data_IF_250469227590
#
_entry.id   IF_250469227590
#
_cell.length_a   1.000
_cell.length_b   1.000
_cell.length_c   1.000
_cell.angle_alpha   90.00
_cell.angle_beta   90.00
_cell.angle_gamma   90.00
#
_symmetry.space_group_name_H-M   'P 1'
#
loop_
_entity.id
_entity.type
_entity.pdbx_description
1 polymer ?
#
# COMPACT_ATOMS: atom_id res chain seq x y z
N UNK A 1 -15.63 12.75 -22.99
CA UNK A 1 -14.85 11.40 -23.58
C UNK A 1 -15.38 10.83 -24.60
N UNK A 2 -16.60 10.19 -24.30
CA UNK A 2 -16.52 9.17 -26.07
C UNK A 2 -17.11 10.05 -27.13
N UNK A 3 -17.93 11.34 -26.56
CA UNK A 3 -18.03 11.66 -28.08
C UNK A 3 -16.81 12.30 -28.32
N UNK A 4 -15.84 12.84 -27.83
CA UNK A 4 -14.16 12.76 -28.10
C UNK A 4 -13.25 11.72 -29.01
N UNK A 5 -13.61 10.66 -28.30
CA UNK A 5 -13.30 9.29 -29.16
C UNK A 5 -13.58 8.88 -30.30
N UNK A 6 -15.03 9.57 -30.54
CA UNK A 6 -15.67 9.06 -31.31
C UNK A 6 -15.79 10.19 -32.50
N UNK A 7 -15.23 10.95 -32.46
CA UNK A 7 -14.54 12.28 -33.49
C UNK A 7 -13.38 12.03 -33.70
N UNK A 8 -12.66 11.49 -32.92
CA UNK A 8 -11.13 11.22 -33.38
C UNK A 8 -11.46 9.96 -34.42
N UNK A 9 -12.13 8.75 -33.92
CA UNK A 9 -12.00 7.95 -35.01
C UNK A 9 -12.28 7.76 -36.02
N UNK A 10 -13.75 8.87 -36.30
CA UNK A 10 -14.27 8.95 -37.86
C UNK A 10 -14.15 10.43 -37.79
N UNK A 11 -13.81 10.33 -39.85
CA UNK A 11 -13.36 12.11 -40.01
C UNK A 11 -14.94 12.66 -40.28
N UNK A 12 -15.76 12.34 -40.47
CA UNK A 12 -17.47 13.25 -40.51
C UNK A 12 -17.93 13.13 -39.30
N UNK A 13 -17.52 12.44 -37.93
CA UNK A 13 -18.80 11.90 -36.84
C UNK A 13 -19.47 13.12 -36.32
N UNK A 14 -20.62 12.87 -36.71
CA UNK A 14 -21.53 13.51 -35.84
C UNK A 14 -21.62 13.83 -34.36
N UNK A 15 -21.27 14.57 -33.67
CA UNK A 15 -21.14 13.87 -32.17
C UNK A 15 -22.79 13.92 -31.63
N UNK A 16 -23.43 14.74 -32.49
CA UNK A 16 -24.85 14.27 -31.49
C UNK A 16 -25.33 13.25 -32.16
N UNK A 17 -24.82 11.87 -32.54
CA UNK A 17 -24.96 10.46 -32.84
C UNK A 17 -25.02 9.90 -31.78
N UNK A 18 -23.42 10.62 -30.70
CA UNK A 18 -23.55 9.82 -29.37
C UNK A 18 -24.17 10.34 -28.68
N UNK A 19 -25.66 10.19 -28.03
CA UNK A 19 -26.87 10.71 -27.47
C UNK A 19 -26.71 9.07 -26.25
N UNK A 20 -27.91 9.37 -25.05
CA UNK A 20 -28.26 8.67 -24.07
C UNK A 20 -29.10 7.39 -25.10
N UNK A 21 -29.58 7.43 -25.97
CA UNK A 21 -30.75 6.28 -27.26
C UNK A 21 -29.53 5.53 -27.70
N UNK A 22 -29.05 5.91 -28.00
CA UNK A 22 -27.72 5.39 -29.04
C UNK A 22 -26.66 4.53 -28.23
N UNK A 23 -26.53 5.47 -27.44
CA UNK A 23 -25.68 4.36 -25.61
C UNK A 23 -26.22 3.18 -25.62
N UNK A 24 -27.75 3.27 -25.23
CA UNK A 24 -28.34 2.72 -24.60
C UNK A 24 -29.00 1.21 -25.67
N UNK A 25 -28.90 1.40 -26.79
CA UNK A 25 -28.87 0.21 -27.85
C UNK A 25 -27.71 -0.29 -28.09
N UNK A 26 -26.45 0.37 -27.89
CA UNK A 26 -25.09 -0.34 -27.92
C UNK A 26 -24.75 -0.88 -26.67
N UNK A 27 -25.45 -1.01 -25.99
CA UNK A 27 -25.62 -2.12 -24.39
C UNK A 27 -24.61 -1.24 -23.32
N UNK A 28 -25.03 -0.10 -22.99
CA UNK A 28 -24.64 0.80 -22.32
C UNK A 28 -26.04 1.22 -21.18
N UNK A 29 -25.15 1.34 -19.88
CA UNK A 29 -25.79 1.58 -18.93
C UNK A 29 -25.78 2.68 -18.71
N UNK A 30 -26.81 4.69 -19.52
CA UNK A 30 -26.08 5.39 -19.17
C UNK A 30 -26.42 6.17 -18.02
N UNK A 31 -25.82 6.40 -17.11
CA UNK A 31 -25.91 7.03 -15.76
C UNK A 31 -25.36 8.97 -15.61
N UNK A 32 -25.56 9.57 -14.91
CA UNK A 32 -25.46 10.49 -14.71
C UNK A 32 -23.72 11.53 -14.55
N UNK A 33 -22.99 10.57 -14.43
CA UNK A 33 -21.69 11.19 -14.50
C UNK A 33 -20.84 9.98 -15.38
N UNK A 34 -21.28 8.65 -15.72
CA UNK A 34 -20.83 7.51 -16.50
C UNK A 34 -21.40 6.91 -17.35
N UNK A 35 -20.49 5.70 -18.30
CA UNK A 35 -21.44 4.79 -19.20
C UNK A 35 -20.55 3.64 -18.05
N UNK A 36 -22.02 2.83 -18.53
CA UNK A 36 -21.66 1.40 -18.02
C UNK A 36 -21.74 0.10 -19.08
N UNK A 37 -20.65 -0.32 -19.16
CA UNK A 37 -21.23 -1.67 -20.29
C UNK A 37 -22.34 -2.34 -19.68
N UNK A 38 -23.82 -2.80 -19.71
CA UNK A 38 -24.56 -3.82 -19.55
C UNK A 38 -23.90 -4.88 -19.56
N UNK A 39 -22.55 -5.32 -19.95
CA UNK A 39 -21.73 -6.66 -19.46
C UNK A 39 -21.97 -6.60 -17.69
N UNK A 40 -22.11 -5.36 -17.21
CA UNK A 40 -21.28 -5.27 -16.11
C UNK A 40 -22.99 -4.77 -15.11
N UNK A 41 -23.71 -5.54 -13.81
CA UNK A 41 -24.62 -4.91 -13.19
C UNK A 41 -24.72 -3.63 -12.78
N UNK A 42 -23.34 -3.14 -11.98
CA UNK A 42 -22.65 -2.21 -11.27
C UNK A 42 -21.53 -2.13 -11.33
N UNK A 43 -21.16 -0.71 -10.92
CA UNK A 43 -19.69 -0.06 -10.64
C UNK A 43 -18.49 -0.73 -9.90
N UNK A 44 -19.07 -1.19 -9.12
CA UNK A 44 -18.38 -2.53 -8.38
C UNK A 44 -17.71 -3.56 -9.00
N UNK A 45 -18.90 -4.34 -9.58
CA UNK A 45 -18.33 -5.82 -10.68
C UNK A 45 -17.27 -5.42 -11.33
N UNK A 46 -17.62 -4.06 -11.95
CA UNK A 46 -16.71 -3.71 -13.09
C UNK A 46 -15.50 -3.25 -12.73
N UNK A 47 -15.35 -2.74 -11.46
CA UNK A 47 -13.85 -2.94 -10.87
C UNK A 47 -13.70 -3.93 -10.55
N UNK A 48 -14.01 -4.61 -9.92
CA UNK A 48 -13.12 -6.63 -9.47
C UNK A 48 -12.80 -6.57 -11.24
N UNK A 49 -13.54 -6.92 -11.64
CA UNK A 49 -12.81 -7.68 -13.13
C UNK A 49 -11.89 -6.74 -13.98
N UNK A 50 -11.87 -5.49 -13.63
CA UNK A 50 -10.72 -4.52 -14.17
C UNK A 50 -9.38 -4.75 -13.92
N UNK A 51 -9.76 -4.86 -11.84
CA UNK A 51 -8.39 -5.33 -11.16
C UNK A 51 -8.25 -6.82 -10.87
N UNK A 52 -8.73 -7.73 -11.60
CA UNK A 52 -8.61 -9.03 -11.51
C UNK A 52 -8.42 -9.74 -12.72
N UNK A 53 -8.97 -8.72 -13.95
CA UNK A 53 -8.64 -9.90 -15.42
C UNK A 53 -7.38 -10.08 -15.50
N UNK A 54 -6.30 -9.44 -15.22
CA UNK A 54 -4.87 -9.38 -15.85
C UNK A 54 -4.10 -10.33 -14.11
N UNK A 55 -2.72 -10.62 -14.82
CA UNK A 55 -1.99 -11.22 -13.04
C UNK A 55 -1.43 -10.15 -12.38
N UNK A 56 -0.77 -9.06 -13.44
CA UNK A 56 -0.30 -7.90 -13.03
C UNK A 56 -0.85 -6.92 -13.40
N UNK A 57 -1.03 -6.14 -12.58
CA UNK A 57 -2.11 -4.47 -12.27
C UNK A 57 -1.12 -3.64 -12.11
N UNK A 58 -0.87 -2.87 -12.82
CA UNK A 58 -0.05 -1.32 -12.48
C UNK A 58 -1.37 -0.01 -12.18
N UNK A 59 -1.34 0.39 -10.83
CA UNK A 59 -2.50 1.15 -10.64
C UNK A 59 -2.28 2.59 -11.20
N UNK A 60 -0.76 2.70 -11.97
CA UNK A 60 -0.52 3.91 -12.29
C UNK A 60 -1.29 3.88 -13.86
N UNK A 61 -1.58 2.90 -14.56
CA UNK A 61 -2.37 2.31 -15.76
C UNK A 61 -4.20 3.36 -15.58
N UNK A 62 -4.05 3.47 -14.36
CA UNK A 62 -5.94 3.52 -13.71
C UNK A 62 -5.76 5.40 -12.78
N UNK A 63 -5.01 5.86 -12.40
CA UNK A 63 -4.67 6.42 -11.65
C UNK A 63 -5.39 7.82 -12.69
N UNK A 64 -4.67 8.42 -13.84
CA UNK A 64 -5.98 9.17 -14.17
C UNK A 64 -7.31 9.58 -14.47
N UNK A 65 -7.84 7.77 -14.78
CA UNK A 65 -8.87 8.14 -14.86
C UNK A 65 -10.00 7.72 -13.74
N UNK A 66 -9.55 7.46 -12.55
CA UNK A 66 -10.47 7.03 -11.30
C UNK A 66 -9.62 7.42 -9.90
N UNK A 67 -8.92 8.09 -10.25
CA UNK A 67 -7.96 8.59 -8.81
C UNK A 67 -9.49 9.40 -8.20
N UNK A 68 -10.54 9.78 -8.59
CA UNK A 68 -11.32 10.52 -7.63
C UNK A 68 -12.96 9.62 -7.61
N UNK A 69 -12.53 8.61 -8.06
CA UNK A 69 -14.01 7.52 -7.74
C UNK A 69 -13.92 6.77 -6.66
N UNK A 70 -14.45 6.85 -5.76
CA UNK A 70 -14.60 6.27 -4.57
C UNK A 70 -14.73 4.87 -4.67
N UNK A 71 -15.38 4.32 -5.15
CA UNK A 71 -16.09 3.02 -5.16
C UNK A 71 -14.46 2.62 -5.81
N UNK A 72 -14.05 2.58 -6.69
CA UNK A 72 -12.27 2.29 -7.17
C UNK A 72 -11.93 2.04 -6.02
N UNK A 73 -11.52 3.12 -4.93
CA UNK A 73 -10.63 2.42 -3.88
C UNK A 73 -11.43 1.58 -2.99
N UNK A 74 -12.81 1.69 -2.32
CA UNK A 74 -13.67 0.46 -2.19
C UNK A 74 -13.01 -0.93 -2.13
N UNK A 75 -13.60 -0.92 -3.89
CA UNK A 75 -13.16 -2.45 -4.31
C UNK A 75 -11.50 -2.45 -4.51
N UNK A 76 -10.73 -1.64 -4.57
CA UNK A 76 -9.27 -1.89 -4.66
C UNK A 76 -8.79 -2.55 -3.03
N UNK A 77 -9.09 -1.80 -1.83
CA UNK A 77 -9.33 -1.89 -0.53
C UNK A 77 -9.99 -3.58 0.07
N UNK A 78 -11.04 -3.83 -0.74
CA UNK A 78 -11.55 -5.19 -0.58
C UNK A 78 -11.17 -6.23 -1.28
N UNK A 79 -10.86 -6.12 -2.88
CA UNK A 79 -9.96 -6.92 -3.23
C UNK A 79 -8.19 -7.40 -2.34
N UNK A 80 -7.67 -6.22 -1.88
CA UNK A 80 -6.39 -6.55 -0.87
C UNK A 80 -6.90 -7.09 0.44
N UNK A 81 -7.70 -6.84 1.44
CA UNK A 81 -8.27 -7.51 2.40
C UNK A 81 -8.53 -9.31 2.26
N UNK A 82 -9.01 -9.19 1.06
CA UNK A 82 -9.87 -10.75 0.67
C UNK A 82 -8.52 -11.32 -0.23
N UNK A 83 -7.18 -11.06 0.04
CA UNK A 83 -6.04 -11.29 -0.93
C UNK A 83 -6.16 -11.78 -2.26
N UNK A 84 -7.24 -11.38 -2.89
CA UNK A 84 -7.40 -11.17 -4.33
C UNK A 84 -6.31 -10.71 -5.03
N UNK A 85 -6.01 -9.77 -4.55
CA UNK A 85 -4.66 -8.79 -5.29
C UNK A 85 -3.42 -8.40 -3.52
N UNK A 86 -1.97 -8.64 -3.84
CA UNK A 86 -1.28 -8.80 -3.58
C UNK A 86 -0.30 -7.51 -4.02
N UNK A 87 0.58 -6.73 -3.28
CA UNK A 87 1.23 -5.38 -3.77
C UNK A 87 2.61 -6.13 -3.87
N UNK A 88 3.58 -5.68 -4.72
CA UNK A 88 4.45 -6.26 -5.21
C UNK A 88 5.45 -5.32 -4.82
N UNK A 89 5.06 -3.48 -5.61
CA UNK A 89 5.88 -2.85 -4.95
C UNK A 89 4.93 -1.36 -4.60
N UNK A 90 5.42 -0.42 -4.87
CA UNK A 90 4.79 1.34 -4.77
C UNK A 90 3.49 1.19 -5.63
N UNK A 91 3.45 0.16 -6.96
CA UNK A 91 2.56 0.70 -7.80
C UNK A 91 1.99 -0.51 -8.56
N UNK A 92 2.59 -1.78 -8.18
CA UNK A 92 2.36 -2.98 -9.22
C UNK A 92 1.59 -3.91 -7.88
N UNK A 93 0.17 -4.31 -8.21
CA UNK A 93 -0.14 -5.98 -7.94
C UNK A 93 -0.14 -6.82 -8.76
N UNK A 94 -0.31 -7.80 -7.76
CA UNK A 94 -0.06 -9.43 -8.75
C UNK A 94 -2.08 -9.87 -8.35
N UNK A 95 -2.21 -10.79 -8.99
CA UNK A 95 -3.33 -12.15 -8.67
C UNK A 95 -2.86 -12.70 -8.30
N UNK A 96 -3.59 -13.34 -6.82
CA UNK A 96 -3.50 -13.92 -6.23
C UNK A 96 -3.24 -15.19 -7.24
N UNK A 97 -3.83 -15.69 -8.30
CA UNK A 97 -3.53 -16.65 -9.02
C UNK A 97 -1.97 -17.44 -9.02
N UNK A 98 -1.20 -15.97 -9.62
CA UNK A 98 0.18 -16.54 -9.40
C UNK A 98 0.88 -16.84 -8.18
N UNK A 99 0.49 -16.78 -7.23
CA UNK A 99 0.64 -17.66 -5.69
C UNK A 99 0.18 -18.96 -5.49
N UNK A 100 -1.23 -19.09 -6.25
CA UNK A 100 -1.34 -20.83 -6.66
C UNK A 100 -0.89 -21.29 -7.56
N UNK A 101 0.07 -20.94 -8.50
CA UNK A 101 0.70 -20.93 -9.34
C UNK A 101 1.95 -21.64 -8.85
N UNK A 102 2.55 -21.00 -7.52
CA UNK A 102 3.77 -21.30 -6.99
C UNK A 102 3.59 -22.44 -5.79
N UNK A 103 2.20 -23.06 -5.71
CA UNK A 103 1.79 -23.73 -4.63
C UNK A 103 1.34 -22.96 -3.30
N UNK A 104 1.35 -21.43 -2.92
CA UNK A 104 1.04 -21.24 -1.92
C UNK A 104 -0.72 -21.13 -1.88
N UNK A 105 -1.11 -21.33 -1.06
CA UNK A 105 -2.52 -21.67 -0.36
C UNK A 105 -2.87 -20.45 0.15
N UNK A 106 -4.01 -19.77 0.64
CA UNK A 106 -4.74 -18.97 1.82
C UNK A 106 -4.81 -19.39 2.95
N UNK A 107 -4.23 -20.66 3.53
CA UNK A 107 -4.22 -21.17 4.65
C UNK A 107 -2.45 -20.82 5.00
N UNK A 108 -1.61 -21.15 4.08
CA UNK A 108 -0.28 -20.58 4.23
C UNK A 108 -0.06 -19.45 4.48
N UNK A 109 -0.85 -18.01 3.75
CA UNK A 109 -0.61 -16.67 4.25
C UNK A 109 -1.34 -16.96 5.77
N UNK A 110 -2.44 -16.99 6.13
CA UNK A 110 -3.16 -17.08 7.34
C UNK A 110 -2.30 -17.64 8.50
N UNK A 111 -1.77 -18.46 8.52
CA UNK A 111 -0.64 -19.49 8.93
C UNK A 111 0.77 -18.65 9.18
N UNK A 112 1.01 -18.05 8.44
CA UNK A 112 2.19 -16.58 8.60
C UNK A 112 1.91 -15.73 9.06
N UNK A 113 0.67 -14.85 8.68
CA UNK A 113 0.00 -13.68 9.59
C UNK A 113 -0.28 -14.09 11.22
N UNK A 114 -0.74 -15.32 11.44
CA UNK A 114 -1.00 -16.12 13.13
C UNK A 114 0.81 -16.02 13.29
N UNK A 115 1.75 -16.96 13.07
CA UNK A 115 3.24 -16.65 13.22
C UNK A 115 3.68 -15.41 13.23
N UNK A 116 3.25 -14.41 12.58
CA UNK A 116 4.11 -12.93 12.85
C UNK A 116 3.22 -12.43 14.15
N UNK A 117 1.49 -12.46 14.27
CA UNK A 117 1.25 -11.73 15.32
C UNK A 117 1.36 -12.61 16.40
N UNK A 118 1.77 -13.86 16.53
CA UNK A 118 2.62 -14.68 18.06
C UNK A 118 3.89 -14.34 18.29
N UNK A 119 4.19 -13.45 17.14
CA UNK A 119 5.86 -13.06 17.39
C UNK A 119 6.27 -11.69 17.83
N UNK A 120 5.16 -10.92 17.04
CA UNK A 120 5.44 -9.09 17.37
C UNK A 120 4.90 -8.25 18.80
N UNK A 121 5.57 -7.93 19.24
CA UNK A 121 5.07 -7.39 21.22
C UNK A 121 3.65 -6.30 20.47
N UNK A 122 2.92 -6.23 21.50
CA UNK A 122 1.85 -4.76 21.55
C UNK A 122 2.44 -3.86 21.49
N UNK A 123 1.85 -2.28 21.13
CA UNK A 123 2.59 -1.19 21.30
C UNK A 123 3.90 -0.72 20.51
N UNK A 124 4.55 -1.89 19.62
CA UNK A 124 5.54 -1.70 18.74
C UNK A 124 5.57 -1.75 17.74
N UNK A 125 6.26 -0.72 16.84
CA UNK A 125 6.25 -1.26 15.53
C UNK A 125 6.86 -1.90 14.71
N UNK A 126 6.83 -2.63 13.68
CA UNK A 126 8.29 -3.58 12.78
C UNK A 126 7.84 -3.92 11.52
N UNK A 127 8.86 -4.44 11.13
CA UNK A 127 8.89 -4.70 9.80
C UNK A 127 9.35 -6.51 9.43
N UNK A 128 9.32 -7.21 8.47
CA UNK A 128 9.68 -8.29 8.21
C UNK A 128 11.44 -8.35 8.41
N UNK A 129 11.90 -7.49 8.11
CA UNK A 129 13.68 -7.33 8.54
C UNK A 129 13.70 -6.89 10.07
N UNK A 130 12.76 -6.34 11.01
CA UNK A 130 12.92 -6.32 12.40
C UNK A 130 12.93 -8.06 12.99
N UNK A 131 11.68 -8.25 12.82
CA UNK A 131 11.62 -9.60 13.06
C UNK A 131 12.28 -11.40 12.83
N UNK A 132 13.14 -10.73 11.59
CA UNK A 132 14.04 -12.07 11.24
C UNK A 132 14.86 -11.75 12.25
N UNK A 133 15.75 -10.73 12.74
CA UNK A 133 16.66 -10.85 13.62
C UNK A 133 16.53 -11.44 15.12
N UNK A 134 14.99 -11.86 15.06
CA UNK A 134 14.38 -12.71 16.31
C UNK A 134 14.43 -14.33 15.61
N UNK A 135 15.55 -14.41 14.63
CA UNK A 135 15.28 -15.96 14.06
C UNK A 135 13.99 -16.31 13.37
N UNK A 136 13.20 -15.27 13.18
CA UNK A 136 11.84 -15.63 12.42
C UNK A 136 12.05 -16.28 10.70
N UNK A 137 11.22 -16.97 10.67
CA UNK A 137 11.64 -17.52 8.91
C UNK A 137 10.31 -17.51 8.50
N UNK A 138 9.84 -17.71 7.48
CA UNK A 138 8.39 -18.12 6.59
C UNK A 138 8.80 -18.86 5.49
N UNK A 139 7.68 -19.37 4.85
CA UNK A 139 7.63 -20.30 3.56
C UNK A 139 7.78 -19.04 2.32
N UNK A 140 7.41 -17.95 2.29
CA UNK A 140 7.59 -17.10 1.53
C UNK A 140 9.37 -16.54 1.08
N UNK A 141 10.06 -16.53 2.03
CA UNK A 141 11.51 -16.23 1.77
C UNK A 141 11.99 -17.54 0.97
N UNK A 142 11.61 -19.17 1.19
CA UNK A 142 12.31 -19.87 0.51
C UNK A 142 11.39 -20.32 -1.14
N UNK A 143 10.47 -19.90 -1.38
CA UNK A 143 9.79 -19.27 -2.42
C UNK A 143 10.36 -17.86 -3.36
N UNK A 144 11.50 -17.42 -2.73
CA UNK A 144 11.72 -16.35 -3.43
C UNK A 144 11.07 -15.29 -3.16
N UNK A 145 10.57 -14.67 -2.26
CA UNK A 145 9.56 -13.63 -2.09
C UNK A 145 10.58 -12.42 -1.25
N UNK A 146 10.95 -10.90 -1.15
CA UNK A 146 11.20 -10.74 -0.45
C UNK A 146 10.36 -10.00 0.52
N UNK A 147 11.20 -9.20 1.56
CA UNK A 147 10.59 -8.32 2.93
C UNK A 147 9.32 -7.82 2.57
N UNK A 148 9.45 -6.87 1.12
CA UNK A 148 8.51 -6.06 0.89
C UNK A 148 7.01 -6.45 0.65
N UNK A 149 7.31 -8.23 -0.45
CA UNK A 149 5.96 -8.78 -0.34
C UNK A 149 5.46 -9.46 0.66
N UNK A 150 6.53 -9.40 1.85
CA UNK A 150 5.56 -10.22 3.20
C UNK A 150 5.42 -9.64 3.90
N UNK A 151 5.78 -8.21 3.76
CA UNK A 151 5.00 -6.64 4.53
C UNK A 151 3.67 -6.75 4.16
N UNK A 152 3.41 -6.77 2.33
CA UNK A 152 2.15 -6.20 1.55
C UNK A 152 1.34 -7.42 2.07
N UNK A 153 1.57 -8.35 2.23
CA UNK A 153 1.00 -9.68 3.08
C UNK A 153 0.07 -9.26 4.34
N UNK A 154 0.85 -8.91 5.37
CA UNK A 154 0.83 -9.00 6.72
C UNK A 154 -0.40 -7.19 6.53
N UNK A 155 -0.21 -6.63 5.79
CA UNK A 155 -1.32 -5.14 5.22
C UNK A 155 -2.41 -5.10 4.76
N UNK A 156 -2.55 -6.76 4.47
CA UNK A 156 -4.16 -7.03 4.08
C UNK A 156 -4.73 -7.57 5.52
N UNK A 157 -4.25 -8.12 6.20
CA UNK A 157 -4.55 -8.71 7.56
C UNK A 157 -5.02 -7.50 8.24
N UNK A 158 -6.72 -7.72 8.81
CA UNK A 158 -7.19 -6.44 9.54
C UNK A 158 -6.67 -6.70 10.99
N UNK A 159 -5.27 -7.43 11.23
CA UNK A 159 -4.84 -7.19 12.72
C UNK A 159 -3.65 -6.67 12.67
N UNK A 160 -3.63 -5.97 11.91
CA UNK A 160 -2.09 -5.54 11.54
C UNK A 160 -2.52 -3.47 11.09
N UNK A 161 -2.07 -2.78 11.53
CA UNK A 161 -1.76 -1.56 11.31
C UNK A 161 -0.77 -1.52 10.05
N UNK A 162 -0.71 -0.61 8.76
CA UNK A 162 0.36 -0.43 7.91
C UNK A 162 0.77 0.65 7.46
N UNK A 163 1.72 1.28 7.02
CA UNK A 163 1.95 2.56 6.47
C UNK A 163 3.04 2.36 5.47
N UNK A 164 3.10 2.52 3.99
CA UNK A 164 4.63 2.89 3.51
C UNK A 164 5.53 4.03 4.10
N UNK A 165 6.12 4.07 4.42
CA UNK A 165 7.33 5.02 4.61
C UNK A 165 8.70 4.76 4.31
N UNK A 166 9.52 5.47 3.45
CA UNK A 166 10.31 5.52 2.57
C UNK A 166 10.74 4.19 1.87
N UNK A 167 9.49 3.88 1.17
CA UNK A 167 9.53 2.69 0.59
C UNK A 167 9.42 1.37 1.16
N UNK A 168 9.66 1.04 2.11
CA UNK A 168 9.38 0.20 3.07
C UNK A 168 8.38 0.44 3.49
N UNK A 169 7.37 -1.43 4.14
CA UNK A 169 5.74 -1.02 4.37
C UNK A 169 6.28 -1.18 6.05
N UNK A 170 5.97 -0.41 6.90
CA UNK A 170 5.40 -0.38 8.17
C UNK A 170 4.40 -0.69 8.93
N UNK A 171 4.53 -1.80 10.10
CA UNK A 171 3.76 -2.58 10.37
C UNK A 171 3.52 -2.18 12.18
N UNK A 172 2.21 -2.37 12.74
CA UNK A 172 2.27 -2.42 14.02
C UNK A 172 0.88 -3.55 14.45
N UNK A 173 0.70 -4.23 15.47
CA UNK A 173 -0.50 -4.47 15.88
C UNK A 173 -1.65 -3.30 15.85
N UNK A 174 -3.11 -3.40 15.36
CA UNK A 174 -3.78 -2.55 15.28
C UNK A 174 -4.10 -1.92 16.45
N UNK A 175 -4.33 -0.60 16.56
CA UNK A 175 -5.59 0.28 17.65
C UNK A 175 -4.14 0.26 18.48
N UNK A 176 -3.10 -0.48 18.25
CA UNK A 176 -1.98 -0.36 19.52
C UNK A 176 -1.09 1.22 19.88
N UNK A 177 -1.03 1.88 18.82
CA UNK A 177 0.13 3.06 18.55
C UNK A 177 -1.11 4.01 17.77
N UNK A 178 -1.92 3.69 17.24
CA UNK A 178 -2.81 4.80 16.73
C UNK A 178 -1.93 4.62 15.12
N UNK A 179 -2.52 5.65 14.42
CA UNK A 179 -2.10 6.17 12.34
C UNK A 179 -0.56 6.18 12.90
N UNK A 180 -0.31 4.87 11.69
CA UNK A 180 1.18 5.29 11.42
C UNK A 180 1.60 5.99 10.93
N UNK A 181 2.39 6.78 11.11
CA UNK A 181 2.95 8.20 10.10
C UNK A 181 4.74 8.04 10.13
N UNK A 182 5.19 8.67 9.26
CA UNK A 182 6.25 9.05 8.93
C UNK A 182 6.79 9.73 10.11
N UNK A 183 6.28 10.52 11.05
CA UNK A 183 6.41 11.22 12.23
C UNK A 183 6.66 10.71 13.12
N UNK A 184 5.66 9.66 13.42
CA UNK A 184 5.54 8.67 14.61
C UNK A 184 6.35 7.78 14.74
N UNK A 185 6.46 7.19 13.19
CA UNK A 185 7.33 6.54 13.56
C UNK A 185 9.03 6.52 13.74
N UNK A 186 9.52 7.58 13.16
CA UNK A 186 10.97 8.18 13.65
C UNK A 186 11.12 9.04 14.98
N UNK A 187 9.91 9.55 15.42
CA UNK A 187 9.84 9.62 16.81
C UNK A 187 10.10 8.93 18.16
N UNK A 188 9.28 7.48 17.40
CA UNK A 188 9.28 6.47 18.12
C UNK A 188 10.94 5.66 18.49
N UNK A 189 11.32 5.71 16.90
CA UNK A 189 13.35 5.26 17.19
C UNK A 189 14.07 5.87 17.57
N UNK A 190 13.75 7.47 17.76
CA UNK A 190 14.10 8.23 18.49
C UNK A 190 14.03 8.32 20.13
N UNK A 191 12.84 7.96 20.67
CA UNK A 191 12.59 7.71 21.73
C UNK A 191 13.80 6.50 22.66
N UNK A 192 14.41 5.83 21.80
CA UNK A 192 15.05 4.19 22.29
C UNK A 192 16.29 4.92 21.75
N UNK A 193 16.67 6.17 21.15
CA UNK A 193 18.09 5.94 20.79
C UNK A 193 18.61 7.38 21.00
N UNK A 194 17.98 8.56 21.61
CA UNK A 194 18.47 9.73 21.82
C UNK A 194 19.18 9.73 23.31
N UNK A 195 19.57 10.60 23.25
CA UNK A 195 20.37 11.53 22.16
C UNK A 195 21.62 10.65 21.55
N UNK A 196 21.60 11.29 20.13
CA UNK A 196 22.12 10.60 18.64
C UNK A 196 22.44 11.34 17.89
N UNK A 197 23.44 11.27 17.24
CA UNK A 197 23.47 11.97 15.91
C UNK A 197 22.98 11.55 14.86
N UNK A 198 21.81 12.66 13.31
CA UNK A 198 21.11 12.20 12.58
C UNK A 198 21.98 11.03 12.03
N UNK A 199 23.18 11.01 11.73
CA UNK A 199 23.52 9.61 11.54
C UNK A 199 23.42 8.28 12.15
N UNK A 200 23.62 8.28 12.96
CA UNK A 200 23.52 7.02 14.38
C UNK A 200 22.39 6.65 14.04
N UNK A 201 21.13 7.76 14.48
CA UNK A 201 19.79 7.06 13.64
C UNK A 201 19.19 6.57 12.76
N UNK A 202 20.17 7.39 11.65
CA UNK A 202 19.48 6.53 10.05
C UNK A 202 20.30 5.29 10.28
N UNK A 203 21.55 5.02 10.75
CA UNK A 203 22.30 3.47 10.75
C UNK A 203 21.29 2.23 11.45
N UNK A 204 20.99 2.93 13.01
CA UNK A 204 19.99 2.59 14.18
C UNK A 204 18.56 1.68 13.31
N UNK A 205 17.69 3.27 12.62
CA UNK A 205 16.59 2.57 11.83
C UNK A 205 16.87 1.34 10.81
N UNK A 206 17.90 1.59 9.97
CA UNK A 206 17.71 0.84 8.82
C UNK A 206 18.61 -0.57 9.55
N UNK A 207 19.60 -0.89 10.30
CA UNK A 207 19.66 -2.02 10.80
C UNK A 207 18.58 -3.20 11.92
N UNK A 208 17.70 -2.10 12.26
CA UNK A 208 16.52 -2.33 12.99
C UNK A 208 15.47 -2.82 12.07
N UNK A 209 15.16 -2.07 11.15
CA UNK A 209 13.99 -2.28 10.57
C UNK A 209 14.25 -1.98 9.23
N UNK A 210 14.89 -2.13 8.26
CA UNK A 210 15.58 -2.23 7.05
C UNK A 210 15.03 -0.84 6.12
N UNK A 211 14.56 -0.04 7.03
CA UNK A 211 14.03 1.10 6.53
C UNK A 211 15.01 2.11 6.70
N UNK A 212 14.84 2.57 4.86
CA UNK A 212 16.28 3.65 4.46
C UNK A 212 16.22 5.27 4.45
N UNK A 213 16.10 5.82 6.06
CA UNK A 213 15.58 7.35 5.93
C UNK A 213 16.81 8.01 4.93
N UNK A 214 16.20 8.87 3.91
CA UNK A 214 17.08 9.63 2.53
C UNK A 214 18.33 10.45 3.13
N UNK A 215 17.53 11.45 4.12
CA UNK A 215 18.47 12.58 4.44
C UNK A 215 17.92 12.87 5.84
N UNK A 216 19.00 13.86 6.78
CA UNK A 216 18.64 14.54 7.97
C UNK A 216 17.40 15.19 8.02
N UNK A 217 17.16 16.20 6.62
CA UNK A 217 15.98 16.70 6.56
C UNK A 217 14.78 16.13 7.10
N UNK A 218 14.51 15.10 7.04
CA UNK A 218 13.55 13.74 6.93
C UNK A 218 13.16 13.70 8.86
N UNK A 219 14.68 13.63 9.36
CA UNK A 219 14.61 13.49 11.20
C UNK A 219 13.72 14.60 11.03
N UNK A 220 14.94 15.73 10.80
CA UNK A 220 14.26 17.53 11.34
C UNK A 220 12.69 17.69 11.05
N UNK A 221 12.12 17.34 10.07
CA UNK A 221 10.80 17.78 10.07
C UNK A 221 9.93 16.83 10.55
N UNK A 222 10.06 15.97 11.23
CA UNK A 222 9.41 14.57 12.01
C UNK A 222 9.57 15.79 13.20
N UNK A 223 10.92 16.13 13.72
CA UNK A 223 10.67 16.40 15.48
C UNK A 223 10.20 17.64 15.89
N UNK A 224 9.96 18.84 14.32
CA UNK A 224 8.92 19.44 14.61
C UNK A 224 7.87 19.55 15.43
N UNK A 225 7.38 20.35 16.34
CA UNK A 225 6.74 20.63 17.58
C UNK A 225 6.72 19.22 18.19
N UNK A 226 7.55 18.79 18.65
CA UNK A 226 7.55 17.51 19.64
C UNK A 226 9.01 17.74 20.77
N UNK A 227 8.80 16.81 21.57
CA UNK A 227 9.67 17.20 22.54
C UNK A 227 11.40 15.92 22.28
N UNK A 228 11.87 16.62 20.96
CA UNK A 228 13.23 16.31 20.55
C UNK A 228 13.51 17.72 19.78
N UNK A 229 15.00 18.09 20.17
CA UNK A 229 15.22 19.21 19.53
C UNK A 229 16.67 18.79 18.69
N UNK A 230 17.15 19.23 17.67
CA UNK A 230 18.13 19.03 17.00
C UNK A 230 19.67 20.11 17.24
N UNK A 231 20.34 19.98 17.76
CA UNK A 231 21.35 20.97 17.72
C UNK A 231 22.72 20.75 16.40
N UNK A 232 22.64 21.98 15.74
CA UNK A 232 23.50 21.80 14.65
C UNK A 232 24.88 22.03 14.77
N UNK A 233 25.10 22.73 16.02
CA UNK A 233 26.73 23.24 16.53
C UNK A 233 27.49 21.33 16.83
N UNK A 234 26.25 20.83 17.72
CA UNK A 234 27.51 19.74 17.98
C UNK A 234 26.56 18.22 17.28
N UNK A 235 25.90 18.38 16.71
CA UNK A 235 25.09 17.43 15.74
C UNK A 235 24.64 16.43 16.15
N UNK A 236 23.81 16.72 17.35
CA UNK A 236 23.34 15.57 18.15
C UNK A 236 21.42 16.06 18.26
N UNK A 237 20.80 15.31 18.58
CA UNK A 237 19.37 14.97 18.60
C UNK A 237 19.22 14.81 19.98
N UNK A 238 18.40 15.29 20.63
CA UNK A 238 18.26 15.15 22.20
C UNK A 238 16.75 15.33 22.76
N UNK A 239 15.80 14.75 23.39
CA UNK A 239 14.78 15.16 24.34
C UNK A 239 14.98 16.61 25.51
N UNK A 240 13.61 17.15 24.90
CA UNK A 240 13.49 18.19 25.80
C UNK A 240 12.38 18.03 26.71
N UNK A 241 12.73 18.25 28.20
CA UNK A 241 11.69 18.69 29.03
C UNK A 241 10.71 19.35 29.09
#
# INVERSE_FOLDING_TARGET
EVKDKYSLLFVNADRDEINPYTLKKMGFHVLSKYILSEKYESLHEYFIDLLTKNDVIKISDFNRRYTNVQMYYQTLSELKKSYKIIQTDADTYISFRKLEEKGITLDDIHEFCNKVYATVNDGEYFTIHSIRSYGFTNIFENAGFGEYFCSALLACDSRFDSQSIFLSIVLSKSNEIGQISKKSFIKSCLSENAPCSPKKLIESVYNKYGVRITDKYEITEAIKNSNFCYDDIIDEIYAIE
#
